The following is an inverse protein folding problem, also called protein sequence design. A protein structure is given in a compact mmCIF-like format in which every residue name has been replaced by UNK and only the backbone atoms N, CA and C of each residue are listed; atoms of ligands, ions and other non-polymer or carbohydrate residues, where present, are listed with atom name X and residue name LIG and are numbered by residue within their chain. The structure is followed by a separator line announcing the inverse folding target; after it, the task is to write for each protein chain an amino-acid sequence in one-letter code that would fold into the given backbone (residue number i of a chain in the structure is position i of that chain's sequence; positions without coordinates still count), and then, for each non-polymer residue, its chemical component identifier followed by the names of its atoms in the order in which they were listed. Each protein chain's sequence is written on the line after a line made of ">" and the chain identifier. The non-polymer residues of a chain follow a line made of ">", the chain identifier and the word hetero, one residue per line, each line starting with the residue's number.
data_IF_220039291445
#
_entry.id   IF_220039291445
#
_cell.length_a   1.000
_cell.length_b   1.000
_cell.length_c   1.000
_cell.angle_alpha   90.00
_cell.angle_beta   90.00
_cell.angle_gamma   90.00
#
_symmetry.space_group_name_H-M   'P 1'
#
loop_
_entity.id
_entity.type
_entity.pdbx_description
1 polymer ?
#
# COMPACT_ATOMS: atom_id res chain seq x y z
N UNK A 1 -24.86 11.74 13.55
CA UNK A 1 -24.02 12.07 12.39
C UNK A 1 -22.63 12.57 12.66
N UNK A 2 -21.85 13.09 13.69
CA UNK A 2 -20.58 13.30 13.81
C UNK A 2 -19.55 12.03 13.74
N UNK A 3 -20.23 10.79 14.43
CA UNK A 3 -19.57 9.59 14.17
C UNK A 3 -19.40 9.09 13.43
N UNK A 4 -20.30 9.15 12.35
CA UNK A 4 -19.99 8.74 11.39
C UNK A 4 -18.94 9.48 9.96
N UNK A 5 -19.03 10.81 10.38
CA UNK A 5 -17.72 11.53 9.60
C UNK A 5 -16.24 11.09 10.37
N UNK A 6 -16.39 11.27 11.66
CA UNK A 6 -15.35 10.57 12.56
C UNK A 6 -14.95 9.30 11.31
N UNK A 7 -15.59 8.28 11.48
CA UNK A 7 -15.62 7.08 10.74
C UNK A 7 -14.99 7.03 9.71
N UNK A 8 -15.60 7.91 8.86
CA UNK A 8 -15.33 7.99 7.34
C UNK A 8 -13.84 8.99 7.12
N UNK A 9 -13.55 9.69 7.85
CA UNK A 9 -12.14 10.63 8.51
C UNK A 9 -10.96 9.31 8.59
N UNK A 10 -11.47 8.40 8.89
CA UNK A 10 -9.84 7.49 9.96
C UNK A 10 -10.19 6.77 8.49
N UNK A 11 -11.37 6.42 7.91
CA UNK A 11 -10.70 4.95 6.93
C UNK A 11 -10.49 5.73 5.46
N UNK A 12 -10.82 6.76 5.29
CA UNK A 12 -10.00 7.73 4.51
C UNK A 12 -8.56 7.66 4.67
N UNK A 13 -8.20 7.98 5.91
CA UNK A 13 -6.48 8.45 5.97
C UNK A 13 -6.19 6.93 5.73
N UNK A 14 -6.69 5.86 6.43
CA UNK A 14 -6.01 4.64 6.46
C UNK A 14 -5.85 4.29 5.08
N UNK A 15 -6.85 4.49 4.08
CA UNK A 15 -6.85 4.13 2.90
C UNK A 15 -5.71 4.93 1.87
N UNK A 16 -5.62 6.41 2.07
CA UNK A 16 -4.43 6.73 1.65
C UNK A 16 -2.77 6.68 1.75
N UNK A 17 -2.62 6.12 3.08
CA UNK A 17 -1.53 5.66 4.13
C UNK A 17 -1.62 4.03 2.80
N UNK A 18 -2.46 3.49 2.63
CA UNK A 18 -2.21 2.20 2.13
C UNK A 18 -1.83 2.23 0.94
N UNK A 19 -2.18 3.42 0.25
CA UNK A 19 -1.94 3.92 -1.01
C UNK A 19 -0.72 4.38 -1.46
N UNK A 20 -0.36 5.13 -0.15
CA UNK A 20 1.16 6.09 -0.22
C UNK A 20 2.20 4.71 -0.12
N UNK A 21 2.32 3.76 0.91
CA UNK A 21 3.12 2.73 1.01
C UNK A 21 3.26 1.71 -0.21
N UNK A 22 1.92 1.50 -1.13
CA UNK A 22 2.19 0.74 -2.17
C UNK A 22 2.87 1.39 -3.48
N UNK A 23 2.76 2.77 -3.38
CA UNK A 23 3.46 3.54 -3.91
C UNK A 23 5.09 4.20 -3.86
N UNK A 24 5.56 3.81 -2.64
CA UNK A 24 6.90 4.18 -1.95
C UNK A 24 7.65 2.84 -2.21
N UNK A 25 6.67 1.90 -2.22
CA UNK A 25 7.38 0.05 -2.60
C UNK A 25 7.33 0.00 -4.45
N UNK A 26 6.98 0.63 -5.02
CA UNK A 26 6.71 0.87 -6.59
C UNK A 26 8.22 1.44 -6.87
N UNK A 27 8.11 2.65 -6.21
CA UNK A 27 9.35 3.55 -6.57
C UNK A 27 10.71 2.84 -6.31
N UNK A 28 10.56 2.69 -5.15
CA UNK A 28 11.89 1.61 -4.26
C UNK A 28 12.55 0.58 -5.08
N UNK A 29 11.95 -0.01 -5.76
CA UNK A 29 11.93 -1.05 -6.91
C UNK A 29 12.29 -0.82 -8.04
N UNK A 30 12.48 0.62 -8.51
CA UNK A 30 12.50 0.88 -9.91
C UNK A 30 14.05 1.81 -9.27
N UNK A 31 14.09 1.92 -7.98
CA UNK A 31 15.70 2.70 -7.61
C UNK A 31 16.66 1.60 -7.32
N UNK A 32 16.28 0.56 -6.92
CA UNK A 32 17.15 -0.86 -6.47
C UNK A 32 18.64 -1.24 -7.77
N UNK A 33 19.44 -0.91 -7.20
CA UNK A 33 20.72 -1.13 -8.35
C UNK A 33 20.81 -2.22 -8.16
N UNK A 34 20.97 -3.02 -9.31
CA UNK A 34 21.08 -4.87 -10.02
C UNK A 34 22.16 -5.16 -9.34
N UNK A 35 23.31 -4.84 -8.86
CA UNK A 35 24.27 -5.39 -8.23
C UNK A 35 24.17 -6.53 -6.99
N UNK A 36 23.30 -6.96 -6.44
CA UNK A 36 23.17 -7.84 -4.87
C UNK A 36 22.19 -8.90 -5.63
N UNK A 37 22.61 -10.10 -6.07
CA UNK A 37 21.34 -10.74 -7.01
C UNK A 37 21.15 -12.35 -6.39
N UNK A 38 21.37 -12.36 -5.36
CA UNK A 38 20.67 -13.66 -4.83
C UNK A 38 19.92 -13.36 -3.60
N UNK A 39 19.84 -12.38 -2.66
CA UNK A 39 18.49 -12.28 -1.68
C UNK A 39 17.72 -11.28 -1.97
N UNK A 40 17.77 -10.24 -3.28
CA UNK A 40 16.82 -9.48 -3.66
C UNK A 40 15.39 -10.41 -4.35
N UNK A 41 15.63 -11.25 -4.46
CA UNK A 41 14.33 -12.25 -5.00
C UNK A 41 13.34 -12.89 -3.93
N UNK A 42 13.73 -12.88 -3.03
CA UNK A 42 12.89 -13.33 -1.77
C UNK A 42 12.28 -11.89 -1.36
N UNK A 43 13.11 -10.68 -0.97
CA UNK A 43 12.75 -9.42 -0.49
C UNK A 43 11.65 -8.93 -2.06
N UNK A 44 11.85 -8.95 -2.81
CA UNK A 44 10.86 -8.57 -4.22
C UNK A 44 9.62 -9.07 -4.20
N UNK A 45 9.49 -10.08 -3.48
CA UNK A 45 8.23 -10.98 -3.80
C UNK A 45 7.50 -10.50 -2.81
N UNK A 46 7.84 -10.68 -1.34
CA UNK A 46 7.29 -10.23 0.23
C UNK A 46 7.06 -8.68 -0.07
N UNK A 47 7.81 -7.66 -0.54
CA UNK A 47 7.56 -6.38 -1.12
C UNK A 47 6.01 -6.34 -2.11
N UNK A 48 6.21 -7.26 -3.05
CA UNK A 48 5.61 -6.94 -4.09
C UNK A 48 3.98 -7.72 -3.44
N UNK A 49 4.25 -8.73 -2.31
CA UNK A 49 2.77 -8.91 -1.88
C UNK A 49 2.43 -8.46 -1.35
N UNK A 50 3.28 -7.60 -0.26
CA UNK A 50 2.67 -6.32 0.53
C UNK A 50 2.02 -5.49 -0.07
N UNK A 51 3.04 -4.83 -0.91
CA UNK A 51 2.09 -3.64 -1.69
C UNK A 51 0.87 -4.21 -2.77
N UNK A 52 1.07 -5.12 -2.81
CA UNK A 52 -0.61 -5.59 -4.13
C UNK A 52 -1.61 -6.08 -2.87
N UNK A 53 -1.31 -6.46 -1.38
CA UNK A 53 -2.43 -6.42 -0.32
C UNK A 53 -2.70 -5.14 0.19
N UNK A 54 -2.04 -4.00 -0.19
CA UNK A 54 -2.09 -2.32 0.55
C UNK A 54 -2.99 -2.20 -0.68
N UNK A 55 -2.99 -2.10 -2.43
CA UNK A 55 -3.51 -1.59 -3.09
C UNK A 55 -5.06 -2.35 -3.10
N UNK A 56 -5.20 -3.93 -2.84
CA UNK A 56 -6.66 -4.28 -2.13
C UNK A 56 -7.13 -3.54 -1.23
N UNK A 57 -6.60 -3.65 -0.53
CA UNK A 57 -6.99 -2.89 1.32
C UNK A 57 -7.31 -1.72 0.75
N UNK A 58 -6.50 -0.67 0.24
CA UNK A 58 -7.13 0.44 -0.42
C UNK A 58 -8.09 1.08 -1.10
N UNK A 59 -8.04 -0.15 -2.40
CA UNK A 59 -9.24 -0.03 -3.22
C UNK A 59 -10.89 -0.83 -2.12
N UNK A 60 -10.84 -1.69 -1.41
CA UNK A 60 -11.47 -2.04 -0.79
C UNK A 60 -12.49 -0.65 0.73
N UNK A 61 -11.56 0.01 1.27
CA UNK A 61 -11.92 0.99 1.50
C UNK A 61 -12.49 1.79 1.15
N UNK A 62 -12.22 2.02 -0.35
CA UNK A 62 -12.80 3.14 -1.26
C UNK A 62 -14.17 2.40 -1.72
N UNK A 63 -14.45 1.33 -1.99
CA UNK A 63 -15.43 0.67 -2.04
C UNK A 63 -16.19 0.56 -0.96
N UNK A 64 -15.88 0.51 0.38
CA UNK A 64 -16.59 0.79 1.67
C UNK A 64 -16.98 2.68 2.10
N UNK A 65 -16.47 3.37 1.63
CA UNK A 65 -16.77 4.73 1.65
C UNK A 65 -17.33 5.58 0.15
N UNK A 66 -18.03 4.51 -0.67
CA UNK A 66 -18.79 5.01 -1.85
C UNK A 66 -20.27 4.58 -1.72
#
# INVERSE_FOLDING_TARGET
>A
MEVLDFIQAVLFSLGVLLFAMSAGFAVSLLTVKYDDVDDLAESRIESGFFSGACLIGSGFIAYLLM
#
